data_IF_122242626519
#
_entry.id   IF_122242626519
#
_cell.length_a   1.000
_cell.length_b   1.000
_cell.length_c   1.000
_cell.angle_alpha   90.00
_cell.angle_beta   90.00
_cell.angle_gamma   90.00
#
_symmetry.space_group_name_H-M   'P 1'
#
loop_
_entity.id
_entity.type
_entity.pdbx_description
1 polymer ?
#
# COMPACT_ATOMS: atom_id res chain seq x y z
N UNK A 1 -75.08 19.84 75.08
CA UNK A 1 -76.43 19.64 74.65
C UNK A 1 -76.60 18.01 74.68
N UNK A 2 -76.44 17.49 75.92
CA UNK A 2 -77.54 17.00 76.51
C UNK A 2 -78.59 16.36 76.12
N UNK A 3 -78.59 15.15 76.32
CA UNK A 3 -79.27 14.42 78.12
C UNK A 3 -78.09 13.06 78.10
N UNK A 4 -77.17 12.62 79.07
CA UNK A 4 -77.66 12.04 80.57
C UNK A 4 -78.41 11.04 80.64
N UNK A 5 -77.16 10.12 81.08
CA UNK A 5 -77.10 8.94 81.57
C UNK A 5 -77.72 9.16 82.98
N UNK A 6 -78.41 8.48 84.10
CA UNK A 6 -78.37 8.14 85.05
C UNK A 6 -79.58 6.97 85.55
N UNK A 7 -79.20 5.61 85.59
CA UNK A 7 -79.14 5.38 87.06
C UNK A 7 -79.81 4.85 88.16
N UNK A 8 -80.67 3.64 88.18
CA UNK A 8 -81.13 3.69 89.61
C UNK A 8 -80.58 3.61 90.33
N UNK A 9 -80.78 3.97 92.06
CA UNK A 9 -80.41 3.73 93.05
C UNK A 9 -81.65 4.45 94.01
N UNK A 10 -82.70 3.80 94.22
CA UNK A 10 -82.60 2.73 95.42
C UNK A 10 -82.61 3.37 96.82
N UNK A 11 -83.48 4.23 97.42
CA UNK A 11 -83.58 4.99 98.59
C UNK A 11 -85.02 4.12 99.43
N UNK A 12 -85.10 3.26 100.82
CA UNK A 12 -85.58 2.59 101.24
C UNK A 12 -86.37 3.56 102.17
N UNK A 13 -88.01 3.06 102.51
CA UNK A 13 -88.40 2.69 104.04
C UNK A 13 -89.11 4.13 104.33
N UNK A 14 -89.95 4.33 105.02
CA UNK A 14 -91.13 3.43 105.63
C UNK A 14 -92.42 3.58 105.31
N UNK A 15 -93.35 2.91 105.42
CA UNK A 15 -94.69 2.86 105.53
C UNK A 15 -95.56 3.22 104.73
N UNK A 16 -96.16 2.59 103.50
CA UNK A 16 -97.28 2.63 103.17
C UNK A 16 -98.22 1.51 102.21
N UNK A 17 -98.65 0.64 102.33
CA UNK A 17 -99.86 0.19 101.19
C UNK A 17 -99.34 -0.60 100.20
N UNK A 18 -98.79 -1.91 100.36
CA UNK A 18 -99.73 -2.97 99.53
C UNK A 18 -98.90 -3.78 98.35
N UNK A 19 -98.49 -5.23 98.47
CA UNK A 19 -98.72 -6.15 97.43
C UNK A 19 -97.75 -6.02 95.74
N UNK A 20 -96.94 -6.96 95.81
CA UNK A 20 -97.46 -7.94 94.87
C UNK A 20 -96.21 -8.90 94.52
N UNK A 21 -96.42 -10.36 94.95
CA UNK A 21 -95.15 -11.51 94.41
C UNK A 21 -96.04 -11.36 92.58
N UNK A 22 -94.64 -11.39 92.05
CA UNK A 22 -94.46 -12.11 90.95
C UNK A 22 -93.49 -12.99 90.31
N UNK A 23 -93.34 -14.26 90.54
CA UNK A 23 -92.42 -16.00 89.80
C UNK A 23 -91.08 -15.40 89.63
N UNK A 24 -90.43 -16.61 90.18
CA UNK A 24 -88.95 -16.77 89.54
C UNK A 24 -89.42 -17.29 88.22
N UNK A 25 -88.39 -16.87 87.51
CA UNK A 25 -88.16 -18.08 86.34
C UNK A 25 -86.91 -17.54 85.42
N UNK A 26 -85.56 -17.62 86.22
CA UNK A 26 -84.49 -17.69 85.64
C UNK A 26 -83.73 -18.40 84.77
N UNK A 27 -83.00 -18.73 83.86
CA UNK A 27 -82.49 -19.65 83.23
C UNK A 27 -83.48 -20.89 82.75
N UNK A 28 -84.42 -20.85 81.46
CA UNK A 28 -84.45 -21.89 80.37
C UNK A 28 -84.08 -20.74 78.72
N UNK A 29 -82.88 -20.88 78.30
CA UNK A 29 -83.27 -20.54 77.24
C UNK A 29 -83.88 -20.97 76.10
N UNK A 30 -84.48 -20.44 75.15
CA UNK A 30 -85.80 -20.88 74.24
C UNK A 30 -85.22 -22.18 73.70
N UNK A 31 -86.15 -22.79 73.29
CA UNK A 31 -85.33 -24.21 72.32
C UNK A 31 -84.61 -23.66 70.96
N UNK A 32 -85.62 -22.19 70.85
CA UNK A 32 -85.06 -21.76 69.63
C UNK A 32 -84.32 -21.12 69.49
N UNK A 33 -83.51 -20.68 70.42
CA UNK A 33 -82.49 -19.75 70.97
C UNK A 33 -80.91 -20.37 70.46
N UNK A 34 -81.01 -21.87 71.33
CA UNK A 34 -80.03 -22.78 71.07
C UNK A 34 -79.64 -23.03 69.51
N UNK A 35 -81.23 -23.37 68.93
CA UNK A 35 -80.98 -23.79 67.41
C UNK A 35 -80.58 -22.29 66.52
N UNK A 36 -81.01 -21.60 67.15
CA UNK A 36 -80.27 -20.69 66.47
C UNK A 36 -79.03 -20.38 66.14
N UNK A 37 -77.78 -20.41 67.29
CA UNK A 37 -76.47 -20.51 67.42
C UNK A 37 -76.33 -21.45 66.72
N UNK A 38 -76.92 -22.42 66.47
CA UNK A 38 -76.07 -23.83 66.49
C UNK A 38 -75.91 -23.71 64.44
N UNK A 39 -77.32 -22.96 63.93
CA UNK A 39 -77.99 -22.72 62.59
C UNK A 39 -76.47 -21.66 62.22
N UNK A 40 -76.66 -20.83 63.00
CA UNK A 40 -75.50 -19.63 62.67
C UNK A 40 -74.19 -20.04 62.42
N UNK A 41 -73.34 -20.83 63.83
CA UNK A 41 -72.06 -21.36 63.65
C UNK A 41 -71.99 -22.69 62.30
N UNK A 42 -73.01 -23.26 61.88
CA UNK A 42 -73.21 -24.13 60.77
C UNK A 42 -72.95 -22.94 59.44
N UNK A 43 -73.40 -22.23 59.29
CA UNK A 43 -74.17 -21.51 58.46
C UNK A 43 -72.66 -20.36 58.22
N UNK A 44 -71.73 -20.08 59.32
CA UNK A 44 -70.09 -19.67 59.09
C UNK A 44 -69.12 -20.41 58.64
N UNK A 45 -69.47 -21.43 59.33
CA UNK A 45 -68.09 -22.59 58.82
C UNK A 45 -68.50 -22.95 57.09
N UNK A 46 -69.62 -23.39 56.77
CA UNK A 46 -70.16 -23.36 55.48
C UNK A 46 -69.81 -22.03 54.63
N UNK A 47 -69.85 -20.89 54.63
CA UNK A 47 -69.32 -20.12 54.31
C UNK A 47 -67.57 -19.66 54.36
N UNK A 48 -66.83 -19.96 55.42
CA UNK A 48 -65.69 -20.00 55.22
C UNK A 48 -64.98 -21.12 54.73
N UNK A 49 -65.97 -22.28 54.70
CA UNK A 49 -65.35 -23.45 54.09
C UNK A 49 -65.34 -23.09 52.12
N UNK A 50 -66.51 -22.34 52.00
CA UNK A 50 -67.24 -22.14 50.59
C UNK A 50 -65.94 -20.81 49.94
N UNK A 51 -65.46 -20.20 50.78
CA UNK A 51 -64.47 -19.13 50.23
C UNK A 51 -63.07 -19.76 50.63
N UNK A 52 -62.68 -20.49 51.00
CA UNK A 52 -61.69 -21.45 50.66
C UNK A 52 -61.23 -22.38 49.94
N UNK A 53 -62.61 -22.53 49.07
CA UNK A 53 -62.22 -23.54 47.82
C UNK A 53 -62.60 -22.49 46.66
N UNK A 54 -62.64 -21.06 46.81
CA UNK A 54 -62.38 -20.50 46.22
C UNK A 54 -61.06 -19.36 45.56
N UNK A 55 -60.42 -19.69 47.29
CA UNK A 55 -59.26 -18.86 47.73
C UNK A 55 -57.80 -19.67 46.78
N UNK A 56 -57.77 -18.70 45.43
CA UNK A 56 -56.14 -18.97 44.73
C UNK A 56 -55.33 -18.66 45.58
N UNK A 57 -54.41 -18.99 46.24
CA UNK A 57 -53.18 -18.36 46.94
C UNK A 57 -52.17 -17.93 45.70
N UNK A 58 -52.00 -17.23 45.49
CA UNK A 58 -51.09 -16.57 43.94
C UNK A 58 -49.66 -16.78 44.70
N UNK A 59 -49.22 -17.67 44.37
CA UNK A 59 -47.10 -17.33 44.82
C UNK A 59 -46.68 -17.60 43.73
N UNK A 60 -45.70 -16.15 43.92
CA UNK A 60 -44.56 -15.72 43.14
C UNK A 60 -43.34 -16.13 43.35
N UNK A 61 -42.79 -17.17 42.65
CA UNK A 61 -41.83 -17.22 43.03
C UNK A 61 -40.42 -16.08 41.82
N UNK A 62 -39.93 -15.66 42.11
CA UNK A 62 -39.08 -14.93 41.87
C UNK A 62 -37.22 -15.71 41.59
N UNK A 63 -36.93 -16.10 40.24
CA UNK A 63 -35.68 -16.74 40.39
C UNK A 63 -34.84 -15.87 39.75
N UNK A 64 -33.66 -15.29 39.90
CA UNK A 64 -33.03 -14.68 39.17
C UNK A 64 -32.30 -15.52 37.72
N UNK A 65 -32.74 -15.43 36.83
CA UNK A 65 -32.11 -16.00 35.69
C UNK A 65 -30.88 -14.93 35.46
N UNK A 66 -29.51 -15.64 35.12
CA UNK A 66 -28.67 -15.18 34.58
C UNK A 66 -27.61 -16.21 32.76
N UNK A 67 -28.27 -15.22 31.95
CA UNK A 67 -27.61 -15.46 30.61
C UNK A 67 -26.33 -15.44 31.09
N UNK A 68 -25.71 -16.96 30.57
CA UNK A 68 -24.11 -16.46 30.62
C UNK A 68 -23.75 -17.12 29.28
N UNK A 69 -23.26 -16.29 28.32
CA UNK A 69 -22.68 -17.15 27.55
C UNK A 69 -21.40 -18.20 27.22
N UNK A 70 -22.25 -19.27 26.77
CA UNK A 70 -21.02 -20.59 26.60
C UNK A 70 -19.41 -20.36 26.08
N UNK A 71 -19.84 -19.32 25.26
CA UNK A 71 -18.08 -19.21 24.05
C UNK A 71 -17.56 -17.97 24.58
N UNK A 72 -16.29 -17.89 24.16
CA UNK A 72 -15.39 -16.48 24.82
C UNK A 72 -15.96 -15.19 23.74
N UNK A 73 -16.13 -14.39 23.85
CA UNK A 73 -16.45 -13.24 23.06
C UNK A 73 -14.93 -12.96 22.03
N UNK A 74 -15.06 -13.09 20.70
CA UNK A 74 -14.31 -13.20 19.70
C UNK A 74 -14.20 -11.55 19.33
N UNK A 75 -13.25 -10.77 19.67
CA UNK A 75 -12.92 -9.76 18.59
C UNK A 75 -12.41 -9.43 17.84
N UNK A 76 -13.71 -9.42 16.75
CA UNK A 76 -12.96 -9.20 15.30
C UNK A 76 -12.05 -7.76 15.13
N UNK A 77 -11.16 -7.79 14.57
CA UNK A 77 -10.47 -6.60 14.39
C UNK A 77 -9.58 -6.53 12.96
N UNK A 78 -9.91 -5.89 12.32
CA UNK A 78 -9.08 -5.34 11.18
C UNK A 78 -7.62 -5.07 11.14
N UNK A 79 -6.48 -5.91 10.83
CA UNK A 79 -4.96 -6.15 10.77
C UNK A 79 -4.83 -4.92 9.85
N UNK A 80 -5.06 -4.03 9.11
CA UNK A 80 -4.85 -3.36 8.15
C UNK A 80 -5.53 -1.79 8.14
N UNK A 81 -6.19 -1.82 8.43
CA UNK A 81 -7.07 -0.51 9.05
C UNK A 81 -8.23 -0.19 7.69
N UNK A 82 -8.50 0.94 7.70
CA UNK A 82 -9.49 2.04 6.61
C UNK A 82 -10.67 2.09 6.87
N UNK A 83 -11.13 3.26 6.00
CA UNK A 83 -12.66 3.95 6.50
C UNK A 83 -13.50 3.02 6.26
N UNK A 84 -14.24 3.19 7.09
CA UNK A 84 -15.78 2.02 7.21
C UNK A 84 -16.97 2.77 6.51
N UNK A 85 -16.98 2.14 5.27
CA UNK A 85 -18.02 2.87 4.44
C UNK A 85 -19.27 2.55 4.86
N UNK A 86 -19.79 1.25 5.62
CA UNK A 86 -21.22 0.54 5.90
C UNK A 86 -20.83 -0.12 7.20
N UNK A 87 -21.92 -0.25 8.22
CA UNK A 87 -21.75 -1.34 8.72
C UNK A 87 -23.55 -1.94 8.90
N UNK A 88 -23.09 -3.53 8.34
CA UNK A 88 -24.07 -4.40 7.90
C UNK A 88 -25.04 -4.97 8.81
N UNK A 89 -24.76 -5.10 10.33
CA UNK A 89 -25.32 -5.75 11.25
C UNK A 89 -25.13 -4.94 12.47
N UNK A 90 -26.52 -4.90 13.32
CA UNK A 90 -26.66 -4.57 14.37
C UNK A 90 -26.51 -5.56 15.84
N UNK A 91 -26.38 -4.31 16.84
CA UNK A 91 -26.13 -5.18 17.60
C UNK A 91 -27.64 -5.90 18.54
N UNK A 92 -27.60 -7.68 18.78
CA UNK A 92 -28.16 -8.74 18.90
C UNK A 92 -28.45 -8.94 17.53
N UNK A 93 -27.81 -8.95 16.61
CA UNK A 93 -28.16 -9.64 15.42
C UNK A 93 -27.35 -10.94 15.41
N UNK A 94 -28.45 -11.89 14.70
CA UNK A 94 -28.02 -13.39 14.45
C UNK A 94 -26.90 -13.40 13.48
N UNK A 95 -25.89 -13.77 13.66
CA UNK A 95 -24.69 -13.81 12.32
C UNK A 95 -24.29 -15.02 12.37
N UNK A 96 -24.08 -15.75 10.76
CA UNK A 96 -23.63 -16.94 10.58
C UNK A 96 -21.92 -16.72 10.23
N UNK A 97 -20.70 -18.13 10.22
CA UNK A 97 -19.72 -18.20 9.56
C UNK A 97 -19.61 -17.39 8.03
N UNK A 98 -19.05 -16.25 7.53
CA UNK A 98 -18.88 -15.28 6.18
C UNK A 98 -20.35 -14.74 6.12
N UNK A 99 -20.55 -14.15 7.02
CA UNK A 99 -21.65 -12.59 6.98
C UNK A 99 -20.96 -11.74 6.77
N UNK A 100 -21.17 -10.51 5.85
CA UNK A 100 -20.21 -9.50 5.55
C UNK A 100 -20.84 -8.84 7.18
N UNK A 101 -20.03 -8.21 8.08
CA UNK A 101 -20.27 -7.56 9.37
C UNK A 101 -20.42 -6.11 8.77
N UNK A 102 -19.12 -5.73 8.36
CA UNK A 102 -18.88 -4.33 7.87
C UNK A 102 -18.33 -4.40 6.37
N UNK A 103 -18.75 -3.14 5.81
CA UNK A 103 -17.94 -2.53 4.82
C UNK A 103 -16.78 -1.49 4.74
N UNK A 104 -15.82 -1.91 4.24
CA UNK A 104 -14.63 -0.93 4.16
C UNK A 104 -15.04 -0.04 2.69
N UNK A 105 -14.56 1.23 2.94
CA UNK A 105 -14.09 2.17 1.81
C UNK A 105 -13.06 1.42 0.86
N UNK A 106 -13.87 1.13 -0.49
CA UNK A 106 -12.44 0.44 -1.19
C UNK A 106 -11.26 1.20 -2.44
N UNK A 107 -11.81 3.11 -2.07
CA UNK A 107 -11.47 3.97 -3.13
C UNK A 107 -10.02 3.89 -2.46
N UNK A 108 -9.22 3.83 -1.36
CA UNK A 108 -7.96 3.77 -0.98
C UNK A 108 -7.01 2.92 -1.52
N UNK A 109 -7.89 1.43 -1.66
CA UNK A 109 -7.30 0.14 -2.34
C UNK A 109 -7.29 0.15 -3.81
N UNK A 110 -8.58 0.27 -4.15
CA UNK A 110 -8.40 0.63 -5.45
C UNK A 110 -7.64 1.42 -6.50
N UNK A 111 -7.52 2.72 -5.77
CA UNK A 111 -6.43 3.07 -6.47
C UNK A 111 -5.08 2.55 -6.95
N UNK A 112 -4.75 2.20 -5.80
CA UNK A 112 -3.08 1.58 -5.87
C UNK A 112 -3.57 0.10 -6.86
N UNK A 113 -4.51 -0.60 -7.30
CA UNK A 113 -4.87 -1.37 -7.94
C UNK A 113 -4.39 -1.22 -9.54
N UNK A 114 -5.00 -0.09 -9.40
CA UNK A 114 -5.27 0.02 -10.88
C UNK A 114 -4.05 1.44 -11.38
N UNK A 115 -3.49 2.02 -10.50
CA UNK A 115 -1.75 1.99 -10.46
C UNK A 115 -0.86 1.03 -11.40
N UNK A 116 -0.74 -0.09 -10.20
CA UNK A 116 -0.15 -1.33 -10.59
C UNK A 116 -0.52 -1.98 -11.49
N UNK A 117 -2.10 -1.60 -12.30
CA UNK A 117 -2.14 -2.09 -13.35
C UNK A 117 -1.57 -1.07 -14.88
N UNK A 118 -1.85 0.04 -14.51
CA UNK A 118 -1.06 0.96 -15.51
C UNK A 118 0.19 0.79 -15.63
N UNK A 119 1.36 0.63 -14.07
CA UNK A 119 2.60 0.20 -14.79
C UNK A 119 3.06 -1.16 -15.00
N UNK A 120 2.08 -2.40 -14.43
CA UNK A 120 2.77 -3.16 -15.41
C UNK A 120 2.46 -2.94 -17.31
N UNK A 121 1.18 -2.70 -17.62
CA UNK A 121 1.02 -2.70 -18.98
C UNK A 121 2.14 -1.63 -19.42
N UNK A 122 2.72 -0.64 -18.66
CA UNK A 122 3.76 -0.02 -19.15
C UNK A 122 5.17 -0.41 -19.45
N UNK A 123 5.19 -1.32 -18.26
CA UNK A 123 6.63 -1.90 -18.29
C UNK A 123 6.28 -3.29 -19.37
N UNK A 124 5.57 -3.66 -20.34
CA UNK A 124 5.17 -4.61 -20.74
C UNK A 124 5.52 -4.17 -21.91
N UNK A 125 4.93 -3.02 -22.63
CA UNK A 125 5.31 -1.88 -23.29
C UNK A 125 6.79 -1.96 -23.70
N UNK A 126 7.37 -1.85 -22.66
CA UNK A 126 9.00 -1.42 -22.39
C UNK A 126 9.98 -2.43 -22.81
N UNK A 127 9.54 -3.65 -21.94
CA UNK A 127 9.98 -4.88 -22.44
C UNK A 127 9.98 -5.14 -23.59
N UNK A 128 9.25 -4.96 -24.17
CA UNK A 128 8.54 -5.25 -25.68
C UNK A 128 9.60 -4.28 -26.77
N UNK A 129 9.72 -3.11 -26.20
CA UNK A 129 10.83 -2.61 -26.90
C UNK A 129 11.96 -2.76 -26.73
N UNK A 130 12.75 -2.73 -25.58
CA UNK A 130 13.59 -2.79 -25.07
C UNK A 130 14.41 -4.48 -25.62
N UNK A 131 13.64 -5.10 -25.95
CA UNK A 131 13.96 -6.59 -26.39
C UNK A 131 14.85 -6.33 -28.08
N UNK A 132 13.16 -5.13 -28.91
CA UNK A 132 13.22 -5.07 -30.53
C UNK A 132 14.62 -4.44 -30.56
N UNK A 133 14.69 -3.16 -29.35
CA UNK A 133 16.34 -3.04 -29.27
C UNK A 133 17.69 -3.57 -29.80
N UNK A 134 17.23 -4.66 -28.58
CA UNK A 134 18.56 -5.69 -28.25
C UNK A 134 18.73 -6.51 -29.95
N UNK A 135 17.80 -7.05 -30.57
CA UNK A 135 17.65 -7.48 -31.26
C UNK A 135 17.81 -6.72 -32.81
N UNK A 136 17.55 -5.80 -32.55
CA UNK A 136 17.35 -4.96 -33.92
C UNK A 136 16.04 -5.17 -34.87
N UNK A 137 15.24 -5.38 -34.35
CA UNK A 137 13.98 -5.36 -35.19
C UNK A 137 12.99 -4.40 -34.88
N UNK A 138 11.87 -4.84 -35.21
CA UNK A 138 11.23 -3.70 -34.99
C UNK A 138 9.86 -4.32 -33.99
N UNK A 139 9.52 -3.38 -32.73
CA UNK A 139 8.70 -3.87 -31.61
C UNK A 139 7.64 -4.38 -32.16
N UNK A 140 7.44 -5.52 -31.76
CA UNK A 140 5.81 -6.17 -32.59
C UNK A 140 4.90 -6.43 -31.01
N UNK A 141 3.82 -5.84 -30.74
CA UNK A 141 3.04 -5.74 -29.88
C UNK A 141 1.71 -6.98 -30.56
N UNK A 142 1.19 -7.60 -29.12
CA UNK A 142 -0.14 -8.58 -29.49
C UNK A 142 -1.16 -7.71 -29.69
N UNK A 143 -1.43 -8.17 -30.73
CA UNK A 143 -2.86 -7.54 -31.60
C UNK A 143 -4.20 -6.88 -30.00
N UNK A 144 -4.43 -7.94 -29.13
CA UNK A 144 -5.12 -7.59 -27.75
C UNK A 144 -4.57 -6.35 -27.14
N UNK A 145 -3.00 -6.46 -27.20
CA UNK A 145 -2.51 -5.23 -26.45
C UNK A 145 -2.61 -3.81 -27.03
N UNK A 146 -1.98 -4.08 -28.29
CA UNK A 146 -2.31 -3.03 -28.97
C UNK A 146 -3.35 -1.85 -29.06
N UNK A 147 -5.04 -3.27 -29.53
CA UNK A 147 -6.16 -2.23 -29.73
C UNK A 147 -6.64 -2.15 -28.18
N UNK A 148 -5.99 -2.71 -27.14
CA UNK A 148 -6.72 -1.72 -25.07
C UNK A 148 -5.74 -0.76 -25.19
N UNK A 149 -4.29 -0.71 -25.97
CA UNK A 149 -3.50 0.14 -25.30
C UNK A 149 -2.60 1.50 -26.67
N UNK A 150 -3.47 2.10 -27.48
CA UNK A 150 -3.22 2.51 -28.88
C UNK A 150 -2.19 3.29 -28.59
N UNK A 151 -2.60 4.37 -27.61
CA UNK A 151 -1.14 6.12 -27.32
C UNK A 151 -0.22 5.02 -26.55
N UNK A 152 -0.30 4.01 -26.11
CA UNK A 152 0.69 3.65 -25.25
C UNK A 152 2.20 3.37 -26.12
N UNK A 153 1.35 2.07 -27.55
CA UNK A 153 2.10 1.57 -28.09
C UNK A 153 2.55 2.52 -29.51
N UNK A 154 1.74 3.52 -29.68
CA UNK A 154 2.13 4.82 -30.41
C UNK A 154 3.64 5.45 -29.76
N UNK A 155 3.22 5.77 -27.91
CA UNK A 155 4.51 6.63 -27.98
C UNK A 155 5.83 6.02 -27.63
N UNK A 156 5.40 4.03 -27.03
CA UNK A 156 7.18 3.40 -27.55
C UNK A 156 7.51 3.12 -28.50
N UNK A 157 6.77 3.24 -30.11
CA UNK A 157 7.35 3.15 -30.91
C UNK A 157 8.39 4.59 -31.51
N UNK A 158 7.50 5.78 -30.97
CA UNK A 158 8.28 6.73 -30.91
C UNK A 158 9.72 6.86 -29.90
N UNK A 159 9.29 6.01 -29.09
CA UNK A 159 10.68 6.10 -28.01
C UNK A 159 11.63 5.45 -28.86
N UNK A 160 11.30 3.95 -29.52
CA UNK A 160 12.35 3.24 -29.72
C UNK A 160 12.69 3.97 -31.30
N UNK A 161 12.16 4.60 -31.91
CA UNK A 161 12.94 4.96 -33.30
C UNK A 161 13.52 5.95 -32.86
N UNK A 162 13.43 7.27 -31.83
CA UNK A 162 14.62 7.55 -31.35
C UNK A 162 15.87 7.33 -30.61
N UNK A 163 15.60 6.45 -30.11
CA UNK A 163 16.54 5.52 -29.39
C UNK A 163 17.41 4.45 -31.02
N UNK A 164 16.90 3.84 -31.69
CA UNK A 164 17.28 3.93 -32.85
C UNK A 164 18.00 4.87 -33.96
N UNK A 165 17.40 5.99 -34.04
CA UNK A 165 17.98 6.93 -34.69
C UNK A 165 19.38 7.25 -34.09
N UNK A 166 19.55 7.20 -32.08
CA UNK A 166 20.67 7.63 -31.19
C UNK A 166 21.89 6.58 -31.44
N UNK A 167 21.42 6.03 -31.83
CA UNK A 167 22.32 4.57 -32.13
C UNK A 167 23.21 4.52 -33.39
N UNK A 168 22.41 4.96 -34.15
CA UNK A 168 23.39 4.88 -35.81
C UNK A 168 23.42 6.35 -36.09
N UNK A 169 23.62 7.42 -35.66
CA UNK A 169 23.87 8.68 -35.17
C UNK A 169 25.32 8.10 -34.42
N UNK A 170 25.20 7.67 -33.66
CA UNK A 170 26.40 7.39 -32.67
C UNK A 170 27.54 6.37 -33.78
N UNK A 171 26.78 5.48 -34.08
CA UNK A 171 28.05 4.46 -35.27
C UNK A 171 28.23 5.63 -36.49
N UNK A 172 27.60 6.22 -36.82
CA UNK A 172 28.06 7.34 -37.84
C UNK A 172 29.13 8.47 -37.73
N UNK A 173 28.83 8.77 -36.30
CA UNK A 173 29.98 9.47 -35.99
C UNK A 173 31.60 8.65 -35.57
N UNK A 174 31.38 7.69 -34.50
CA UNK A 174 32.92 6.60 -35.00
C UNK A 174 33.11 6.74 -35.99
N UNK A 175 31.97 6.40 -36.72
CA UNK A 175 32.98 5.79 -38.42
C UNK A 175 33.87 7.20 -38.73
N UNK A 176 32.69 7.74 -38.85
CA UNK A 176 33.80 9.55 -39.51
C UNK A 176 35.17 9.99 -38.19
N UNK A 177 35.02 9.27 -37.15
CA UNK A 177 36.38 9.30 -36.24
C UNK A 177 37.42 8.77 -36.91
N UNK A 178 37.30 7.54 -37.09
CA UNK A 178 38.20 6.60 -37.58
C UNK A 178 38.09 6.87 -39.24
N UNK A 179 37.54 7.25 -40.06
CA UNK A 179 37.80 7.94 -41.28
C UNK A 179 39.10 9.23 -41.19
N UNK A 180 38.74 10.29 -40.06
CA UNK A 180 39.28 11.20 -40.45
C UNK A 180 40.85 10.93 -39.39
N UNK A 181 41.06 9.96 -38.68
CA UNK A 181 42.41 9.20 -38.05
C UNK A 181 43.08 8.40 -39.39
N UNK A 182 42.59 7.65 -39.88
CA UNK A 182 43.08 7.16 -41.68
C UNK A 182 43.09 8.16 -42.47
N UNK A 183 42.98 9.65 -42.14
CA UNK A 183 42.67 10.51 -43.59
C UNK A 183 44.90 10.95 -42.75
N UNK A 184 44.59 11.30 -41.73
CA UNK A 184 45.39 11.72 -40.63
C UNK A 184 46.84 10.71 -40.79
N UNK A 185 46.74 9.49 -40.82
CA UNK A 185 47.94 8.67 -40.88
C UNK A 185 48.34 8.79 -42.01
N UNK A 186 47.62 8.55 -43.42
CA UNK A 186 47.99 8.44 -44.43
C UNK A 186 48.60 10.05 -44.96
N UNK A 187 48.08 11.09 -44.58
CA UNK A 187 49.16 12.57 -44.66
C UNK A 187 50.29 12.47 -43.73
N UNK A 188 50.61 11.84 -42.68
CA UNK A 188 51.75 12.07 -41.87
C UNK A 188 52.89 10.76 -42.54
N UNK A 189 52.22 9.47 -42.96
CA UNK A 189 52.86 8.84 -43.82
C UNK A 189 53.12 9.55 -45.29
N UNK A 190 52.89 10.49 -46.03
CA UNK A 190 53.06 10.95 -47.11
C UNK A 190 54.23 11.79 -46.90
N UNK A 191 53.90 12.99 -45.34
CA UNK A 191 54.91 13.80 -44.97
C UNK A 191 56.34 12.60 -44.69
N UNK A 192 56.61 12.08 -44.36
CA UNK A 192 57.52 10.80 -43.92
C UNK A 192 58.35 10.63 -45.17
N UNK A 193 57.71 10.05 -46.42
CA UNK A 193 58.87 9.82 -47.53
C UNK A 193 58.87 11.29 -47.67
N UNK A 194 58.41 12.04 -48.03
CA UNK A 194 58.85 13.29 -48.59
C UNK A 194 59.69 13.68 -47.21
N UNK A 195 60.14 13.73 -46.43
CA UNK A 195 61.05 14.09 -45.12
C UNK A 195 62.28 13.01 -45.91
N UNK A 196 62.21 11.96 -45.72
CA UNK A 196 62.95 10.74 -46.07
C UNK A 196 63.70 11.33 -47.44
N UNK A 197 63.03 11.96 -48.66
CA UNK A 197 63.49 12.09 -49.52
C UNK A 197 64.47 13.37 -49.75
N UNK A 198 63.82 14.42 -48.52
CA UNK A 198 64.81 15.72 -48.55
C UNK A 198 65.88 15.55 -47.66
N UNK A 199 66.08 14.36 -46.61
CA UNK A 199 67.00 13.45 -45.62
C UNK A 199 68.36 12.69 -46.96
N UNK A 200 67.68 12.06 -48.04
CA UNK A 200 68.59 11.57 -48.47
C UNK A 200 69.71 12.39 -49.41
N UNK A 201 68.98 13.34 -50.06
CA UNK A 201 69.06 14.57 -50.86
C UNK A 201 70.08 15.63 -49.84
N UNK A 202 69.74 16.11 -48.54
CA UNK A 202 70.79 16.49 -47.95
C UNK A 202 72.04 15.61 -47.53
N UNK A 203 72.01 14.02 -46.92
CA UNK A 203 73.00 13.74 -46.69
C UNK A 203 74.06 12.91 -47.88
N UNK A 204 73.28 12.92 -48.59
CA UNK A 204 74.28 13.42 -50.05
C UNK A 204 75.04 14.43 -50.03
N UNK A 205 74.30 15.76 -50.10
CA UNK A 205 75.10 17.02 -49.94
C UNK A 205 76.36 17.19 -49.24
N UNK A 206 76.05 17.03 -47.60
CA UNK A 206 76.68 16.63 -46.54
C UNK A 206 78.20 15.75 -47.15
N UNK A 207 77.63 14.64 -47.52
CA UNK A 207 79.27 14.12 -48.20
C UNK A 207 79.65 14.51 -49.34
N UNK A 208 79.09 15.36 -49.69
CA UNK A 208 80.16 15.99 -50.83
C UNK A 208 80.78 16.93 -50.50
N UNK A 209 80.16 17.66 -49.33
CA UNK A 209 80.94 19.07 -48.62
C UNK A 209 82.33 18.36 -48.02
N UNK A 210 81.50 17.40 -46.97
CA UNK A 210 82.81 16.54 -46.29
C UNK A 210 84.25 16.70 -47.29
N UNK A 211 83.49 15.82 -48.40
CA UNK A 211 85.03 15.51 -49.66
C UNK A 211 85.40 16.42 -49.95
N UNK A 212 84.88 17.69 -50.19
CA UNK A 212 85.45 18.79 -50.84
C UNK A 212 86.53 19.33 -49.66
N UNK A 213 86.13 19.94 -48.51
CA UNK A 213 86.67 20.01 -47.38
C UNK A 213 87.73 19.39 -46.94
N UNK A 214 88.06 18.38 -47.21
CA UNK A 214 89.35 17.06 -47.01
C UNK A 214 90.37 17.62 -48.23
N UNK A 215 89.66 18.55 -49.21
CA UNK A 215 90.32 18.88 -49.84
C UNK A 215 90.75 20.23 -50.02
N UNK A 216 90.41 20.93 -49.20
CA UNK A 216 90.74 22.30 -48.74
C UNK A 216 89.73 23.58 -49.79
N UNK A 217 88.63 22.65 -50.54
CA UNK A 217 88.02 23.50 -51.50
C UNK A 217 86.43 23.57 -51.06
N UNK A 218 86.24 23.36 -49.50
CA UNK A 218 85.15 23.93 -48.98
C UNK A 218 85.15 24.32 -47.36
N UNK A 219 84.69 25.60 -47.20
CA UNK A 219 84.66 25.94 -45.42
C UNK A 219 84.00 25.21 -44.69
N UNK A 220 84.54 24.96 -43.62
CA UNK A 220 84.12 24.24 -42.37
C UNK A 220 82.40 24.88 -41.64
N UNK A 221 82.26 26.18 -42.07
CA UNK A 221 80.57 26.46 -41.79
C UNK A 221 80.00 26.05 -42.90
N UNK A 222 80.49 25.30 -43.97
CA UNK A 222 79.61 24.95 -44.94
C UNK A 222 78.91 23.43 -44.50
N UNK A 223 80.58 22.60 -44.09
CA UNK A 223 79.56 21.54 -43.80
C UNK A 223 78.99 21.58 -42.09
N UNK A 224 79.03 22.09 -41.48
CA UNK A 224 78.34 22.29 -40.33
C UNK A 224 77.29 22.83 -40.80
N UNK A 225 76.30 23.78 -41.49
CA UNK A 225 75.55 24.30 -42.25
C UNK A 225 74.66 23.09 -42.43
N UNK A 226 75.23 22.08 -43.51
CA UNK A 226 74.44 21.00 -44.13
C UNK A 226 74.07 19.72 -43.27
N UNK A 227 75.77 19.62 -42.34
CA UNK A 227 75.26 18.59 -40.89
C UNK A 227 74.10 19.05 -40.06
N UNK A 228 74.00 20.50 -40.05
CA UNK A 228 72.82 20.74 -38.50
C UNK A 228 71.51 20.51 -39.92
N UNK A 229 71.53 20.96 -40.87
CA UNK A 229 70.17 20.55 -41.91
C UNK A 229 69.64 18.98 -42.09
N UNK A 230 70.97 18.30 -41.91
CA UNK A 230 70.41 16.77 -42.23
C UNK A 230 70.07 16.13 -40.32
N UNK A 231 71.01 16.86 -39.24
CA UNK A 231 70.01 16.60 -38.21
C UNK A 231 69.02 16.68 -38.30
N UNK A 232 68.56 18.03 -38.15
CA UNK A 232 66.67 18.93 -37.98
C UNK A 232 65.78 17.40 -39.27
N UNK A 233 66.71 17.43 -40.26
CA UNK A 233 65.85 16.36 -40.87
C UNK A 233 65.21 15.19 -40.43
N UNK A 234 66.75 14.35 -39.95
CA UNK A 234 66.46 13.22 -39.15
C UNK A 234 65.46 13.22 -37.72
N UNK A 235 65.77 14.50 -37.06
CA UNK A 235 64.95 14.67 -36.14
C UNK A 235 63.43 14.66 -36.04
N UNK A 236 62.77 15.46 -37.80
CA UNK A 236 61.78 15.74 -38.15
C UNK A 236 61.30 14.11 -38.46
N UNK A 237 62.31 13.10 -39.42
CA UNK A 237 61.69 12.07 -39.29
C UNK A 237 61.30 10.89 -38.51
N UNK A 238 61.87 11.29 -37.23
CA UNK A 238 61.73 10.56 -35.96
C UNK A 238 60.48 11.05 -35.30
N UNK A 239 60.46 12.41 -35.05
CA UNK A 239 58.55 12.70 -34.32
C UNK A 239 57.87 12.08 -35.70
N UNK A 240 57.87 12.55 -36.66
CA UNK A 240 56.61 11.94 -38.01
C UNK A 240 56.46 10.44 -37.62
N UNK A 241 57.70 9.43 -37.66
CA UNK A 241 57.92 8.03 -37.17
C UNK A 241 56.77 7.84 -36.09
N UNK A 242 57.51 8.49 -35.13
CA UNK A 242 56.44 8.19 -33.40
C UNK A 242 55.02 8.78 -33.55
N UNK A 243 54.58 9.86 -34.44
CA UNK A 243 53.24 9.90 -34.40
C UNK A 243 52.35 8.91 -35.10
N UNK A 244 52.95 7.97 -36.24
CA UNK A 244 52.05 7.27 -36.37
C UNK A 244 51.88 6.04 -35.47
N UNK A 245 52.30 5.01 -34.78
CA UNK A 245 51.64 4.29 -33.98
C UNK A 245 50.76 4.96 -32.79
N UNK A 246 50.77 6.28 -32.14
CA UNK A 246 50.13 7.17 -32.19
C UNK A 246 48.51 7.02 -32.53
N UNK A 247 48.68 7.52 -33.59
CA UNK A 247 47.55 7.71 -34.57
C UNK A 247 46.59 6.18 -34.62
N UNK A 248 47.47 5.27 -34.73
CA UNK A 248 47.30 3.94 -34.67
C UNK A 248 46.34 3.34 -33.67
N UNK A 249 46.81 3.80 -32.55
CA UNK A 249 46.10 3.48 -31.59
C UNK A 249 45.00 4.35 -31.18
N UNK A 250 44.97 5.74 -31.49
CA UNK A 250 43.76 6.64 -31.76
C UNK A 250 42.51 5.88 -32.61
N UNK A 251 42.80 4.83 -34.03
CA UNK A 251 42.06 4.28 -34.79
C UNK A 251 41.48 2.95 -33.94
N UNK A 252 42.39 2.30 -33.72
CA UNK A 252 41.94 1.08 -32.79
C UNK A 252 41.22 1.59 -31.10
N UNK A 253 41.23 2.66 -30.36
CA UNK A 253 40.22 2.90 -29.65
C UNK A 253 38.97 3.22 -30.28
N UNK A 254 38.87 4.37 -31.45
CA UNK A 254 37.67 4.39 -32.15
C UNK A 254 36.91 3.37 -32.72
N UNK A 255 37.82 2.55 -33.09
CA UNK A 255 36.63 1.14 -33.34
C UNK A 255 36.45 0.26 -32.41
N UNK A 256 36.86 -0.02 -31.05
CA UNK A 256 36.93 -0.28 -30.05
C UNK A 256 35.61 0.12 -29.44
N UNK A 257 35.51 1.50 -29.26
CA UNK A 257 34.28 2.02 -28.52
C UNK A 257 33.11 1.72 -29.74
#
# INVERSE_FOLDING_TARGET
>A
MSEKIKSQVLHANPATGQLTSVSAKLLQPSLKLQSAVIVAVSLTVAAAIAWSSQARIVEVASGLGRVIPATRNQLVQNLEGGIIKEILVREGSMVEKGTPLLRIDPSSSGFSLDEMRQRMVSLEAAAIRLQALLDGFEPVYPATFSKANPELVARSNTEYEAARSGFEASVASFEEVVRQKEIEKRETEARIRSTQQSLSIASEQLTMFEKLQKSGAASKADVLAFRAKTAEMTGTLEELELAIPRIEAAVQEAQNR
#
